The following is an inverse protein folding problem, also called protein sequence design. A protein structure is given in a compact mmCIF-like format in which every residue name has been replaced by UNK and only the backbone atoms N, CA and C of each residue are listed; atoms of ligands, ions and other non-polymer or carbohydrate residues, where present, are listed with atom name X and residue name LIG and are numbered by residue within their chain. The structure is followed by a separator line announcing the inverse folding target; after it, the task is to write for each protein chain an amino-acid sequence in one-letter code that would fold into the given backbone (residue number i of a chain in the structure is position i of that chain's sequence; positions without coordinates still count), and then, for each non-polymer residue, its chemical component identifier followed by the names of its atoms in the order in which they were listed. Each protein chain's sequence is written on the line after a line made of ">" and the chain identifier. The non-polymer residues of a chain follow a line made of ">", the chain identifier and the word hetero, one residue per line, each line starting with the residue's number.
data_IF_497540840924
#
_entry.id   IF_497540840924
#
_cell.length_a   1.000
_cell.length_b   1.000
_cell.length_c   1.000
_cell.angle_alpha   90.00
_cell.angle_beta   90.00
_cell.angle_gamma   90.00
#
_symmetry.space_group_name_H-M   'P 1'
#
loop_
_entity.id
_entity.type
_entity.pdbx_description
1 polymer ?
#
# COMPACT_ATOMS: atom_id res chain seq x y z
N UNK A 1 -63.20 42.74 -18.88
CA UNK A 1 -63.00 41.40 -18.67
C UNK A 1 -62.00 40.49 -18.28
N UNK A 2 -62.71 40.49 -16.76
CA UNK A 2 -63.34 39.04 -16.31
C UNK A 2 -62.44 37.83 -16.72
N UNK A 3 -61.72 36.87 -15.75
CA UNK A 3 -61.65 36.57 -14.29
C UNK A 3 -60.85 35.36 -14.00
N UNK A 4 -60.53 35.05 -12.51
CA UNK A 4 -59.45 34.37 -12.42
C UNK A 4 -60.17 32.82 -11.75
N UNK A 5 -58.93 31.87 -11.36
CA UNK A 5 -58.57 30.29 -11.25
C UNK A 5 -59.67 30.06 -10.16
N UNK A 6 -60.61 28.60 -9.75
CA UNK A 6 -59.53 28.09 -8.98
C UNK A 6 -59.84 26.58 -9.18
N UNK A 7 -59.71 25.44 -8.14
CA UNK A 7 -58.70 24.68 -7.78
C UNK A 7 -58.50 22.97 -7.27
N UNK A 8 -57.92 22.67 -6.73
CA UNK A 8 -58.10 21.15 -5.50
C UNK A 8 -58.07 19.43 -6.28
N UNK A 9 -57.71 18.81 -6.02
CA UNK A 9 -57.15 17.49 -5.32
C UNK A 9 -58.38 16.47 -5.85
N UNK A 10 -57.69 15.68 -5.16
CA UNK A 10 -57.39 13.97 -5.62
C UNK A 10 -57.75 12.64 -5.53
N UNK A 11 -57.43 11.72 -5.31
CA UNK A 11 -57.13 9.72 -5.80
C UNK A 11 -57.57 8.88 -6.95
N UNK A 12 -57.31 7.41 -6.41
CA UNK A 12 -57.08 6.80 -5.32
C UNK A 12 -56.16 5.63 -6.10
N UNK A 13 -55.42 5.09 -5.01
CA UNK A 13 -54.24 4.05 -5.09
C UNK A 13 -55.16 2.39 -4.89
N UNK A 14 -55.02 1.20 -5.63
CA UNK A 14 -54.77 0.36 -4.64
C UNK A 14 -53.44 -0.58 -5.26
N UNK A 15 -52.34 -0.90 -4.44
CA UNK A 15 -52.08 -2.31 -3.38
C UNK A 15 -51.66 -3.34 -4.83
N UNK A 16 -50.92 -4.07 -4.73
CA UNK A 16 -50.11 -4.85 -3.41
C UNK A 16 -48.75 -5.41 -3.74
N UNK A 17 -47.48 -5.70 -3.52
CA UNK A 17 -46.21 -6.60 -3.18
C UNK A 17 -45.27 -6.34 -2.16
N UNK A 18 -45.13 -6.05 -0.78
CA UNK A 18 -43.58 -5.57 -0.16
C UNK A 18 -43.62 -7.43 0.00
N UNK A 19 -41.90 -7.55 -0.46
CA UNK A 19 -41.42 -8.78 0.53
C UNK A 19 -40.21 -8.27 1.29
N UNK A 20 -40.61 -8.86 3.03
CA UNK A 20 -40.35 -8.61 4.38
C UNK A 20 -39.23 -9.10 4.77
N UNK A 21 -38.15 -8.70 5.34
CA UNK A 21 -36.88 -9.18 6.63
C UNK A 21 -36.66 -10.37 7.06
N UNK A 22 -35.51 -10.46 7.19
CA UNK A 22 -34.84 -11.26 8.36
C UNK A 22 -33.75 -11.29 8.77
N UNK A 23 -34.03 -10.55 10.22
CA UNK A 23 -32.89 -10.00 11.44
C UNK A 23 -32.94 -11.19 11.89
N UNK A 24 -31.76 -11.69 12.51
CA UNK A 24 -31.72 -12.55 13.87
C UNK A 24 -31.97 -12.02 15.50
N UNK A 25 -32.37 -13.03 16.37
CA UNK A 25 -32.18 -11.79 17.63
C UNK A 25 -31.49 -12.15 18.75
N UNK A 26 -30.80 -11.54 19.58
CA UNK A 26 -30.88 -11.16 20.95
C UNK A 26 -31.29 -12.02 21.77
N UNK A 27 -30.97 -13.30 22.25
CA UNK A 27 -31.68 -13.33 23.75
C UNK A 27 -31.49 -13.51 25.11
N UNK A 28 -31.76 -13.06 25.91
CA UNK A 28 -31.65 -12.49 27.70
C UNK A 28 -32.41 -13.85 28.21
N UNK A 29 -32.10 -13.50 29.29
CA UNK A 29 -32.32 -15.25 30.39
C UNK A 29 -33.69 -14.88 31.50
N UNK A 30 -33.93 -16.49 31.80
CA UNK A 30 -34.61 -16.41 33.02
C UNK A 30 -34.95 -18.18 33.38
N UNK A 31 -35.85 -18.72 34.85
CA UNK A 31 -35.21 -19.53 35.76
C UNK A 31 -35.93 -20.73 35.60
N UNK A 32 -35.01 -21.83 36.58
CA UNK A 32 -36.09 -22.55 37.56
C UNK A 32 -35.57 -24.10 37.25
N UNK A 33 -34.70 -24.57 38.37
CA UNK A 33 -34.87 -26.12 38.38
C UNK A 33 -36.04 -26.32 39.10
N UNK A 34 -36.53 -28.11 39.79
CA UNK A 34 -35.68 -28.79 40.30
C UNK A 34 -36.11 -30.73 40.06
N UNK A 35 -35.20 -31.10 40.13
CA UNK A 35 -35.42 -32.74 41.09
C UNK A 35 -35.56 -33.60 40.19
N UNK A 36 -35.40 -35.29 40.31
CA UNK A 36 -34.43 -36.05 40.81
C UNK A 36 -34.99 -37.26 40.52
N UNK A 37 -33.68 -38.16 41.01
CA UNK A 37 -33.80 -39.79 41.11
C UNK A 37 -33.20 -40.57 39.81
N UNK A 38 -32.46 -41.59 39.84
CA UNK A 38 -31.71 -42.03 40.80
C UNK A 38 -30.59 -43.19 40.34
N UNK A 39 -29.12 -43.69 40.39
CA UNK A 39 -28.15 -44.45 40.43
C UNK A 39 -27.67 -45.38 39.02
N UNK A 40 -26.51 -46.14 38.91
CA UNK A 40 -25.43 -46.21 39.45
C UNK A 40 -24.18 -45.86 38.32
N UNK A 41 -22.63 -46.56 38.93
CA UNK A 41 -21.79 -45.57 38.88
C UNK A 41 -20.17 -46.11 37.94
N UNK A 42 -19.50 -45.58 37.80
CA UNK A 42 -17.90 -45.67 37.43
C UNK A 42 -17.77 -45.48 35.84
N UNK A 43 -16.54 -45.05 35.07
CA UNK A 43 -14.94 -44.93 36.18
C UNK A 43 -14.62 -43.83 35.33
N UNK A 44 -13.22 -42.75 36.57
CA UNK A 44 -12.82 -41.68 36.12
C UNK A 44 -11.28 -42.07 35.41
N UNK A 45 -10.91 -41.43 34.72
CA UNK A 45 -9.88 -41.36 33.69
C UNK A 45 -9.46 -39.99 34.11
N UNK A 46 -7.94 -39.92 34.04
CA UNK A 46 -7.25 -39.22 35.06
C UNK A 46 -6.84 -38.00 33.67
N UNK A 47 -6.72 -36.59 34.18
CA UNK A 47 -5.76 -35.38 33.40
C UNK A 47 -4.56 -36.02 32.78
N UNK A 48 -4.23 -35.76 31.59
CA UNK A 48 -3.24 -35.44 31.00
C UNK A 48 -2.69 -33.61 30.46
N UNK A 49 -1.36 -33.77 30.85
CA UNK A 49 -1.27 -32.37 30.93
C UNK A 49 -0.89 -31.83 29.61
N UNK A 50 -0.85 -30.63 29.07
CA UNK A 50 -0.66 -30.03 27.91
C UNK A 50 1.01 -30.36 27.89
N UNK A 51 1.34 -30.99 26.38
CA UNK A 51 2.46 -30.82 25.76
C UNK A 51 2.91 -29.10 24.87
N UNK A 52 4.00 -28.85 25.58
CA UNK A 52 4.32 -27.75 24.66
C UNK A 52 4.33 -27.75 22.90
N UNK A 53 3.72 -26.67 22.11
CA UNK A 53 3.78 -26.55 20.96
C UNK A 53 4.97 -26.71 20.23
N UNK A 54 5.58 -27.37 19.00
CA UNK A 54 6.73 -27.47 18.38
C UNK A 54 6.73 -26.49 17.44
N UNK A 55 7.79 -25.90 17.32
CA UNK A 55 7.66 -24.38 16.07
C UNK A 55 8.12 -25.10 14.75
N UNK A 56 6.53 -25.05 14.19
CA UNK A 56 6.52 -25.54 12.76
C UNK A 56 6.66 -24.22 11.52
N UNK A 57 6.93 -22.87 12.39
CA UNK A 57 6.70 -21.88 11.38
C UNK A 57 7.86 -21.34 10.64
N UNK A 58 9.10 -21.90 11.21
CA UNK A 58 10.23 -21.81 10.53
C UNK A 58 10.93 -22.13 9.04
N UNK A 59 9.83 -23.45 9.26
CA UNK A 59 10.63 -24.66 7.94
C UNK A 59 9.52 -24.23 6.30
N UNK A 60 8.20 -23.71 6.72
CA UNK A 60 7.55 -23.29 5.66
C UNK A 60 7.93 -22.40 4.91
N UNK A 61 8.26 -21.21 6.28
CA UNK A 61 8.78 -19.93 5.33
C UNK A 61 10.07 -20.16 4.88
N UNK A 62 10.87 -21.13 4.91
CA UNK A 62 12.35 -21.15 4.53
C UNK A 62 11.63 -22.40 2.77
N UNK A 63 11.45 -22.75 3.33
CA UNK A 63 10.77 -23.62 1.77
C UNK A 63 9.73 -22.61 0.68
N UNK A 64 9.13 -21.53 1.31
CA UNK A 64 8.65 -20.59 0.53
C UNK A 64 9.12 -19.95 -0.23
N UNK A 65 10.26 -19.43 0.55
CA UNK A 65 11.33 -18.40 0.37
C UNK A 65 12.69 -19.18 -0.91
N UNK A 66 12.91 -20.50 0.01
CA UNK A 66 13.55 -21.48 -1.32
C UNK A 66 12.94 -22.00 -3.13
N UNK A 67 11.85 -21.60 -2.39
CA UNK A 67 10.72 -22.18 -4.06
C UNK A 67 10.70 -20.55 -4.37
N UNK A 68 10.93 -19.89 -4.04
CA UNK A 68 10.92 -18.29 -4.81
C UNK A 68 12.13 -18.28 -5.36
N UNK A 69 13.28 -18.51 -4.69
CA UNK A 69 14.55 -18.29 -5.52
C UNK A 69 14.47 -19.58 -6.45
N UNK A 70 14.66 -20.33 -6.54
CA UNK A 70 14.29 -21.74 -7.69
C UNK A 70 13.93 -21.28 -8.65
N UNK A 71 12.07 -20.75 -8.19
CA UNK A 71 11.72 -20.33 -10.06
C UNK A 71 12.22 -19.13 -10.54
N UNK A 72 13.00 -18.08 -9.98
CA UNK A 72 13.59 -17.52 -10.69
C UNK A 72 15.33 -17.60 -10.93
N UNK A 73 15.40 -18.29 -10.35
CA UNK A 73 16.38 -19.43 -11.03
C UNK A 73 16.76 -20.21 -12.22
N UNK A 74 15.20 -20.55 -12.20
CA UNK A 74 15.12 -21.57 -13.37
C UNK A 74 14.62 -20.54 -14.23
N UNK A 75 14.15 -19.53 -14.51
CA UNK A 75 13.89 -18.60 -15.50
C UNK A 75 14.69 -18.09 -16.06
N UNK A 76 15.47 -17.94 -15.64
CA UNK A 76 16.91 -16.85 -16.12
C UNK A 76 17.54 -18.26 -16.60
N UNK A 77 17.75 -19.21 -15.93
CA UNK A 77 19.08 -20.65 -16.64
C UNK A 77 18.50 -20.96 -17.41
N UNK A 78 17.01 -21.21 -18.47
CA UNK A 78 16.39 -21.43 -19.37
C UNK A 78 17.03 -20.49 -20.80
N UNK A 79 16.34 -19.06 -20.42
CA UNK A 79 16.55 -18.25 -21.05
C UNK A 79 18.38 -17.69 -21.53
N UNK A 80 19.36 -18.02 -20.74
CA UNK A 80 20.63 -18.24 -20.80
C UNK A 80 20.97 -18.79 -22.25
N UNK A 81 20.27 -19.59 -23.06
CA UNK A 81 20.45 -20.07 -24.01
C UNK A 81 20.29 -19.75 -25.54
N UNK A 82 19.74 -18.53 -25.43
CA UNK A 82 20.34 -17.86 -26.41
C UNK A 82 19.27 -16.17 -27.12
N UNK A 83 18.61 -15.59 -26.29
CA UNK A 83 18.22 -14.42 -26.11
C UNK A 83 18.16 -13.67 -24.56
N UNK A 84 19.04 -12.24 -24.80
CA UNK A 84 18.91 -11.76 -23.10
C UNK A 84 17.22 -11.33 -23.29
N UNK A 85 17.08 -11.30 -22.12
CA UNK A 85 15.01 -10.69 -22.08
C UNK A 85 15.51 -9.10 -21.54
N UNK A 86 14.80 -8.38 -22.51
CA UNK A 86 14.56 -6.78 -22.25
C UNK A 86 14.23 -6.28 -20.77
N UNK A 87 14.54 -5.60 -19.72
CA UNK A 87 14.44 -5.14 -19.02
C UNK A 87 12.43 -4.83 -18.83
N UNK A 88 12.43 -4.07 -19.83
CA UNK A 88 10.74 -3.73 -20.00
C UNK A 88 9.95 -5.67 -20.25
N UNK A 89 10.14 -6.44 -20.24
CA UNK A 89 9.63 -7.77 -19.71
C UNK A 89 10.04 -8.04 -18.73
N UNK A 90 11.00 -7.19 -17.67
CA UNK A 90 10.90 -8.12 -16.14
C UNK A 90 9.37 -8.04 -15.43
N UNK A 91 9.97 -9.26 -14.72
CA UNK A 91 8.96 -9.57 -13.55
C UNK A 91 9.29 -9.25 -12.39
N UNK A 92 8.30 -8.82 -11.06
CA UNK A 92 8.52 -8.23 -9.91
C UNK A 92 9.43 -9.44 -9.12
N UNK A 93 10.83 -8.97 -8.34
CA UNK A 93 11.68 -10.08 -8.23
C UNK A 93 12.65 -10.27 -8.57
N UNK A 94 13.21 -9.53 -10.50
CA UNK A 94 14.29 -10.69 -11.34
C UNK A 94 15.18 -8.74 -10.92
N UNK A 95 16.60 -9.27 -11.27
CA UNK A 95 17.23 -8.14 -10.96
C UNK A 95 17.42 -7.55 -12.88
N UNK A 96 17.71 -5.90 -13.01
CA UNK A 96 17.97 -5.68 -14.46
C UNK A 96 19.43 -5.23 -14.17
N UNK A 97 20.51 -4.75 -15.47
CA UNK A 97 21.31 -4.17 -15.35
C UNK A 97 21.25 -2.64 -15.11
N UNK A 98 22.27 -2.25 -14.61
CA UNK A 98 22.28 -0.64 -14.32
C UNK A 98 21.98 0.29 -16.13
N UNK A 99 20.93 0.65 -15.93
CA UNK A 99 20.44 1.77 -17.20
C UNK A 99 21.31 2.81 -17.38
N UNK A 100 22.16 3.73 -16.20
CA UNK A 100 22.85 4.91 -16.42
C UNK A 100 23.67 4.39 -17.66
N UNK A 101 23.38 5.08 -18.82
CA UNK A 101 24.50 5.11 -20.32
C UNK A 101 24.46 3.84 -21.04
N UNK A 102 23.60 2.93 -21.14
CA UNK A 102 23.15 1.90 -21.73
C UNK A 102 21.77 1.62 -22.82
N UNK A 103 22.31 1.26 -23.89
CA UNK A 103 21.01 2.05 -24.80
C UNK A 103 19.90 0.26 -24.90
N UNK A 104 20.61 -0.18 -24.27
CA UNK A 104 19.49 -1.25 -23.88
C UNK A 104 19.51 -2.24 -22.70
N UNK A 105 18.89 -2.35 -21.46
CA UNK A 105 18.78 -2.67 -20.50
C UNK A 105 17.97 -4.47 -20.20
N UNK A 106 18.75 -5.36 -20.01
CA UNK A 106 18.23 -6.54 -19.39
C UNK A 106 18.19 -6.83 -18.73
N UNK A 107 17.59 -8.50 -18.10
CA UNK A 107 17.04 -9.03 -16.87
C UNK A 107 18.56 -9.54 -16.60
N UNK A 108 19.09 -9.46 -15.76
CA UNK A 108 20.57 -10.28 -15.32
C UNK A 108 20.51 -11.24 -13.77
N UNK A 109 21.03 -11.68 -13.44
CA UNK A 109 21.06 -12.79 -11.94
C UNK A 109 21.57 -11.51 -11.06
N UNK A 110 20.85 -11.19 -10.04
CA UNK A 110 21.26 -10.72 -9.12
C UNK A 110 22.23 -10.26 -8.63
N UNK A 111 23.21 -11.19 -8.71
CA UNK A 111 24.71 -11.80 -8.07
C UNK A 111 25.86 -11.29 -9.45
N UNK A 112 25.31 -11.02 -10.24
CA UNK A 112 26.00 -10.75 -11.69
C UNK A 112 26.80 -9.18 -10.95
N UNK A 113 27.71 -8.84 -11.87
CA UNK A 113 28.63 -7.63 -10.97
C UNK A 113 27.70 -6.44 -12.01
N UNK A 114 26.88 -6.93 -13.28
CA UNK A 114 26.51 -5.51 -14.13
C UNK A 114 24.81 -5.61 -13.52
N UNK A 115 24.42 -6.12 -11.73
CA UNK A 115 23.11 -6.23 -11.91
C UNK A 115 22.93 -4.70 -11.44
N UNK A 116 22.17 -3.86 -11.15
CA UNK A 116 22.17 -2.73 -10.10
C UNK A 116 20.97 -2.81 -9.60
N UNK A 117 19.88 -2.88 -9.89
CA UNK A 117 18.34 -2.86 -9.83
C UNK A 117 17.52 -4.12 -9.84
N UNK A 118 16.37 -4.17 -8.83
CA UNK A 118 15.70 -5.33 -8.42
C UNK A 118 14.48 -4.87 -8.59
N UNK A 119 13.46 -5.13 -9.36
CA UNK A 119 12.03 -4.85 -9.86
C UNK A 119 11.44 -5.28 -8.80
N UNK A 120 10.96 -4.25 -8.46
CA UNK A 120 9.79 -4.54 -7.71
C UNK A 120 8.00 -4.88 -7.81
N UNK A 121 7.89 -3.82 -9.26
CA UNK A 121 6.67 -4.33 -10.22
C UNK A 121 6.71 -4.33 -11.21
N UNK A 122 6.42 -4.96 -12.16
CA UNK A 122 6.42 -4.89 -13.43
C UNK A 122 5.69 -3.79 -13.95
N UNK A 123 5.86 -3.85 -15.43
CA UNK A 123 5.38 -2.58 -16.54
C UNK A 123 3.99 -2.42 -16.24
N UNK A 124 3.06 -0.70 -16.25
CA UNK A 124 2.05 -0.98 -16.03
C UNK A 124 1.54 -0.41 -14.31
N UNK A 125 2.42 -1.04 -13.74
CA UNK A 125 1.87 -0.75 -12.13
C UNK A 125 2.21 0.69 -11.69
N UNK A 126 1.17 1.26 -11.20
CA UNK A 126 1.71 2.68 -10.30
C UNK A 126 2.55 2.73 -9.39
N UNK A 127 3.89 2.78 -9.52
CA UNK A 127 5.06 2.90 -8.64
C UNK A 127 4.50 3.46 -7.22
N UNK A 128 3.88 4.40 -7.23
CA UNK A 128 3.68 5.48 -6.25
C UNK A 128 2.80 4.53 -5.07
N UNK A 129 2.36 3.32 -5.40
CA UNK A 129 1.83 2.43 -4.72
C UNK A 129 2.36 1.35 -3.88
N UNK A 130 3.74 0.80 -5.19
CA UNK A 130 4.90 -0.17 -4.25
C UNK A 130 5.72 0.32 -3.49
N UNK A 131 5.31 -0.18 -2.38
CA UNK A 131 6.33 -0.41 -1.22
C UNK A 131 7.65 -1.08 -1.49
N UNK A 132 8.47 -0.20 -1.20
CA UNK A 132 10.00 -0.40 -1.33
C UNK A 132 10.35 0.04 -2.74
N UNK A 133 9.63 0.67 -3.37
CA UNK A 133 10.12 1.41 -5.08
C UNK A 133 10.82 2.57 -5.18
N UNK A 134 12.12 3.13 -5.14
CA UNK A 134 12.58 4.06 -5.28
C UNK A 134 13.34 5.03 -6.37
N UNK A 135 13.10 3.86 -7.40
CA UNK A 135 13.61 4.27 -8.67
C UNK A 135 12.36 3.65 -9.77
N UNK A 136 12.26 4.20 -10.47
CA UNK A 136 11.88 4.31 -12.00
C UNK A 136 13.00 4.07 -13.59
N UNK A 137 12.00 2.76 -14.44
CA UNK A 137 12.85 2.78 -15.47
C UNK A 137 11.36 2.26 -16.47
N UNK A 138 11.37 3.12 -17.13
CA UNK A 138 10.30 3.03 -18.38
C UNK A 138 9.01 2.96 -17.49
N UNK A 139 8.35 1.87 -17.57
CA UNK A 139 7.18 1.61 -16.95
C UNK A 139 7.33 0.32 -15.54
N UNK A 140 9.06 -0.04 -15.36
CA UNK A 140 8.93 -0.91 -14.38
C UNK A 140 9.59 0.19 -12.94
N UNK A 141 8.67 -0.77 -11.59
CA UNK A 141 9.07 0.12 -10.75
C UNK A 141 10.35 -0.45 -9.89
N UNK A 142 11.53 -0.23 -8.90
CA UNK A 142 12.55 -0.75 -8.62
C UNK A 142 13.25 -0.06 -7.59
N UNK A 143 14.09 -1.05 -7.31
CA UNK A 143 14.82 -0.52 -5.65
C UNK A 143 16.45 -1.06 -6.57
N UNK A 144 17.43 0.26 -5.85
CA UNK A 144 18.69 -0.28 -5.81
C UNK A 144 19.27 -2.00 -5.18
N UNK A 145 19.85 -2.64 -5.83
CA UNK A 145 20.48 -3.57 -4.68
C UNK A 145 21.21 -3.69 -3.39
N UNK A 146 21.92 -2.49 -3.27
CA UNK A 146 22.30 -2.13 -1.70
C UNK A 146 21.19 -1.21 -1.00
N UNK A 147 20.24 -0.47 -1.51
CA UNK A 147 19.12 0.65 -0.94
C UNK A 147 18.08 -0.21 0.18
N UNK A 148 18.01 0.22 1.37
CA UNK A 148 17.20 -0.12 1.83
C UNK A 148 15.50 0.00 1.88
N UNK A 149 14.66 -0.57 1.61
CA UNK A 149 13.42 -1.26 1.27
C UNK A 149 12.77 -0.02 2.48
N UNK A 150 12.99 0.61 3.42
CA UNK A 150 12.57 1.26 4.23
C UNK A 150 12.37 2.94 4.02
N UNK A 151 13.41 3.36 3.25
CA UNK A 151 13.99 4.62 2.41
C UNK A 151 12.60 5.06 1.40
N UNK A 152 11.82 4.34 0.83
CA UNK A 152 10.88 4.21 0.28
C UNK A 152 9.67 4.79 0.43
N UNK A 153 9.39 5.83 0.41
CA UNK A 153 7.83 6.15 0.82
C UNK A 153 6.55 5.82 -0.39
N UNK A 154 6.89 5.41 -1.24
CA UNK A 154 5.73 4.23 -2.15
C UNK A 154 5.06 3.57 -1.17
N UNK A 155 4.07 3.74 -1.28
CA UNK A 155 2.85 2.82 -1.03
C UNK A 155 2.39 3.45 0.51
N UNK A 156 2.71 4.35 0.99
CA UNK A 156 2.49 5.26 2.00
C UNK A 156 1.13 5.61 2.01
N UNK A 157 0.52 5.53 3.29
CA UNK A 157 -1.42 5.71 3.03
C UNK A 157 -1.64 6.55 4.21
N UNK A 158 -3.38 7.06 4.08
CA UNK A 158 -3.45 7.93 4.67
C UNK A 158 -3.76 7.53 5.95
N UNK A 159 -2.73 7.96 7.10
CA UNK A 159 -3.07 7.50 8.72
C UNK A 159 -1.70 7.02 8.89
N UNK A 160 -0.36 6.61 8.02
CA UNK A 160 0.39 6.23 8.38
C UNK A 160 1.25 7.11 8.77
N UNK A 161 2.29 7.34 9.39
CA UNK A 161 3.20 8.23 9.93
C UNK A 161 4.50 8.45 9.46
N UNK A 162 5.09 9.62 9.30
CA UNK A 162 6.46 9.83 9.25
C UNK A 162 7.32 9.95 10.27
N UNK A 163 8.36 9.60 9.86
CA UNK A 163 9.21 10.24 11.16
C UNK A 163 10.41 11.26 10.00
N UNK A 164 10.63 12.70 10.27
CA UNK A 164 11.38 13.25 9.20
C UNK A 164 12.26 13.89 10.30
N UNK A 165 13.89 13.59 9.08
CA UNK A 165 15.11 13.84 9.89
C UNK A 165 15.08 15.38 9.87
N UNK A 166 15.40 16.21 10.90
CA UNK A 166 15.73 17.46 10.48
C UNK A 166 16.98 18.15 10.19
N UNK A 167 17.85 17.39 10.20
CA UNK A 167 19.41 17.67 9.36
C UNK A 167 19.43 17.50 8.13
N UNK A 168 18.64 16.29 8.10
CA UNK A 168 19.02 15.95 6.47
C UNK A 168 17.66 15.87 5.65
N UNK A 169 16.75 16.42 6.06
CA UNK A 169 15.35 16.67 5.58
C UNK A 169 14.62 15.10 4.96
N UNK A 170 15.26 14.17 5.30
CA UNK A 170 14.76 12.65 4.90
C UNK A 170 13.72 12.25 5.69
N UNK A 171 12.70 11.51 4.81
CA UNK A 171 11.62 11.01 6.22
C UNK A 171 11.65 9.40 5.53
N UNK A 172 10.80 9.12 6.88
CA UNK A 172 11.11 7.47 6.99
C UNK A 172 9.58 6.86 7.35
N UNK A 173 8.94 6.02 6.65
CA UNK A 173 8.04 5.59 7.63
C UNK A 173 8.29 4.42 8.74
N UNK A 174 7.13 5.07 9.63
CA UNK A 174 7.42 4.20 10.49
C UNK A 174 5.98 4.85 11.65
N UNK A 175 6.53 3.47 12.80
CA UNK A 175 4.99 3.04 13.55
C UNK A 175 4.56 5.11 14.22
N UNK A 176 3.00 5.16 14.45
CA UNK A 176 2.66 6.51 15.21
C UNK A 176 3.43 6.95 16.49
N UNK A 177 4.16 7.40 16.82
CA UNK A 177 4.74 7.38 18.19
C UNK A 177 5.13 9.09 18.26
N UNK A 178 5.15 9.35 19.61
CA UNK A 178 5.50 10.85 19.83
C UNK A 178 6.50 11.47 19.09
N UNK A 179 6.20 12.47 18.49
CA UNK A 179 7.52 12.99 17.69
C UNK A 179 7.33 12.69 16.10
N UNK A 180 6.70 12.02 15.41
CA UNK A 180 6.16 11.46 14.06
C UNK A 180 5.08 12.31 13.62
N UNK A 181 5.46 12.59 12.33
CA UNK A 181 3.87 13.07 11.84
C UNK A 181 2.47 12.22 11.20
N UNK A 182 1.14 12.43 11.26
CA UNK A 182 0.73 11.70 10.58
C UNK A 182 0.36 12.09 9.44
N UNK A 183 0.32 11.05 8.50
CA UNK A 183 -0.06 11.58 6.79
C UNK A 183 -1.50 11.59 6.89
N UNK A 184 -1.93 12.96 6.82
CA UNK A 184 -3.80 13.25 6.50
C UNK A 184 -4.02 13.07 4.76
N UNK A 185 -2.88 13.38 3.72
CA UNK A 185 -3.32 13.15 2.55
C UNK A 185 -2.01 12.58 1.74
N UNK A 186 -2.46 11.44 0.93
CA UNK A 186 -1.51 11.31 0.13
C UNK A 186 -1.78 11.91 -1.61
N UNK A 187 -0.93 12.77 -1.68
CA UNK A 187 -0.91 13.66 -3.32
C UNK A 187 -0.11 12.69 -4.70
N UNK A 188 -0.41 12.43 -5.57
CA UNK A 188 0.48 12.41 -6.52
C UNK A 188 0.57 13.03 -7.67
N UNK A 189 1.71 13.33 -8.45
CA UNK A 189 1.88 14.43 -9.58
C UNK A 189 1.26 15.62 -9.23
N UNK A 190 2.00 16.26 -8.37
CA UNK A 190 1.82 17.43 -7.80
C UNK A 190 2.78 18.66 -8.10
N UNK A 191 2.52 20.03 -8.81
CA UNK A 191 3.51 20.61 -9.32
C UNK A 191 3.91 21.39 -7.63
N UNK A 192 5.13 21.71 -8.16
CA UNK A 192 5.40 22.76 -6.88
C UNK A 192 5.07 24.22 -7.00
N UNK A 193 4.20 24.76 -8.11
CA UNK A 193 2.93 25.82 -7.75
C UNK A 193 2.00 25.65 -7.28
N UNK A 194 1.61 24.32 -6.89
CA UNK A 194 0.23 24.20 -6.91
C UNK A 194 0.47 23.88 -5.12
N UNK A 195 1.31 23.42 -4.40
CA UNK A 195 2.06 23.95 -2.96
C UNK A 195 1.79 25.08 -2.38
N UNK A 196 0.89 26.15 -2.96
CA UNK A 196 0.75 27.44 -2.31
C UNK A 196 2.08 28.42 -1.88
N UNK A 197 2.83 28.23 -2.92
CA UNK A 197 4.31 28.78 -2.94
C UNK A 197 3.57 31.03 -3.24
N UNK A 198 2.84 30.62 -3.78
CA UNK A 198 2.21 32.21 -4.03
C UNK A 198 0.68 32.44 -3.51
N UNK A 199 1.04 33.63 -2.61
CA UNK A 199 0.25 34.21 -1.91
C UNK A 199 -1.32 34.28 -2.21
N UNK A 200 -1.95 33.84 -2.23
CA UNK A 200 -3.14 33.48 -2.78
C UNK A 200 -4.09 32.46 -3.55
N UNK A 201 -3.47 31.46 -3.54
CA UNK A 201 -4.53 30.19 -3.88
C UNK A 201 -4.41 29.07 -3.09
N UNK A 202 -5.69 28.55 -2.81
CA UNK A 202 -5.80 26.77 -2.28
C UNK A 202 -4.47 26.61 -2.30
N UNK A 203 -3.72 25.50 -1.57
CA UNK A 203 -2.82 24.61 -1.93
C UNK A 203 -3.44 23.32 -2.53
N UNK A 204 -2.67 22.40 -2.88
CA UNK A 204 -2.75 21.26 -2.84
C UNK A 204 -3.50 20.53 -2.41
N UNK A 205 -3.24 20.23 -0.92
CA UNK A 205 -3.45 19.63 0.33
C UNK A 205 -4.81 20.09 0.46
N UNK A 206 -5.32 21.33 0.77
CA UNK A 206 -6.95 22.17 0.45
C UNK A 206 -7.06 21.62 -0.29
N UNK A 207 -7.15 21.33 -1.20
CA UNK A 207 -7.29 21.20 -2.74
C UNK A 207 -8.32 20.03 -2.74
N UNK A 208 -7.42 19.18 -2.24
CA UNK A 208 -7.91 17.82 -1.89
C UNK A 208 -8.75 17.44 -1.03
N UNK A 209 -9.00 18.60 0.06
CA UNK A 209 -10.11 18.34 1.25
C UNK A 209 -9.81 18.25 2.45
N UNK A 210 -8.39 18.59 2.69
CA UNK A 210 -7.57 18.57 4.14
C UNK A 210 -8.33 19.98 4.31
N UNK A 211 -8.47 19.86 5.60
CA UNK A 211 -9.08 21.27 7.03
C UNK A 211 -7.81 21.84 6.76
N UNK A 212 -7.72 23.65 6.85
CA UNK A 212 -6.89 24.09 6.72
C UNK A 212 -6.03 24.76 8.21
N UNK A 213 -7.06 24.14 9.01
CA UNK A 213 -5.90 24.10 10.46
C UNK A 213 -5.53 22.28 11.20
N UNK A 214 -5.90 21.48 9.94
CA UNK A 214 -5.81 20.35 9.96
C UNK A 214 -4.04 19.80 10.19
N UNK A 215 -3.45 20.45 8.79
CA UNK A 215 -1.81 20.37 8.35
C UNK A 215 -1.43 21.04 8.72
N UNK A 216 0.18 21.09 9.24
CA UNK A 216 0.89 21.94 9.29
C UNK A 216 2.10 22.18 8.93
N UNK A 217 2.27 20.85 7.72
CA UNK A 217 3.05 20.92 6.35
C UNK A 217 3.23 19.87 5.75
N UNK A 218 3.73 19.81 4.60
CA UNK A 218 3.95 18.57 3.52
C UNK A 218 5.24 18.39 3.08
N UNK A 219 4.95 17.11 2.85
CA UNK A 219 6.61 16.59 2.47
C UNK A 219 6.39 16.20 0.57
N UNK A 220 7.95 16.11 0.49
CA UNK A 220 7.74 15.74 -0.82
C UNK A 220 8.97 15.05 -1.11
N UNK A 221 8.39 13.66 -2.18
CA UNK A 221 9.20 12.63 -2.61
C UNK A 221 8.90 12.20 -3.47
N UNK A 222 10.63 11.71 -4.20
CA UNK A 222 10.30 11.70 -5.83
C UNK A 222 10.94 10.44 -5.93
N UNK A 223 10.89 9.68 -7.11
CA UNK A 223 11.40 8.52 -7.83
C UNK A 223 12.51 9.33 -8.43
N UNK A 224 13.63 8.07 -8.43
CA UNK A 224 15.16 8.57 -9.69
C UNK A 224 14.28 7.49 -11.08
N UNK A 225 14.50 8.36 -11.95
CA UNK A 225 14.16 8.08 -13.26
C UNK A 225 15.19 7.85 -14.31
N UNK A 226 15.23 6.77 -14.36
CA UNK A 226 15.93 6.50 -15.76
C UNK A 226 14.88 6.42 -16.92
N UNK A 227 15.61 7.22 -18.23
CA UNK A 227 14.79 6.81 -19.38
C UNK A 227 15.84 6.14 -20.19
N UNK A 228 15.56 5.06 -21.69
CA UNK A 228 15.91 4.47 -22.53
C UNK A 228 17.48 5.42 -22.96
N UNK A 229 16.53 6.99 -23.36
CA UNK A 229 17.69 7.99 -23.95
C UNK A 229 18.39 8.80 -23.51
N UNK A 230 18.30 8.71 -21.60
CA UNK A 230 18.73 9.99 -21.50
C UNK A 230 19.36 9.19 -20.16
N UNK A 231 20.42 9.63 -19.20
CA UNK A 231 20.20 9.09 -18.08
C UNK A 231 19.66 9.86 -17.15
N UNK A 232 19.28 9.58 -15.43
CA UNK A 232 19.05 9.89 -14.20
C UNK A 232 18.13 11.23 -15.03
N UNK A 233 16.82 11.50 -15.21
CA UNK A 233 16.11 12.62 -15.50
C UNK A 233 15.66 12.78 -13.97
N UNK A 234 16.03 14.13 -13.35
CA UNK A 234 15.77 14.50 -11.93
C UNK A 234 15.36 16.15 -12.23
N UNK A 235 14.75 16.37 -13.17
CA UNK A 235 14.52 17.77 -13.91
C UNK A 235 12.46 18.47 -14.07
N UNK A 236 11.64 17.29 -13.04
CA UNK A 236 10.78 17.40 -13.51
C UNK A 236 10.07 18.22 -12.05
N UNK A 237 9.46 19.42 -12.38
CA UNK A 237 8.95 20.60 -11.34
C UNK A 237 7.73 19.94 -10.69
N UNK A 238 7.27 18.67 -10.75
CA UNK A 238 6.41 17.82 -10.64
C UNK A 238 6.62 17.05 -9.57
N UNK A 239 6.48 16.95 -8.34
CA UNK A 239 6.33 15.95 -7.48
C UNK A 239 5.81 14.48 -7.60
N UNK A 240 6.42 13.24 -7.09
CA UNK A 240 5.85 12.12 -7.56
C UNK A 240 5.08 11.56 -6.14
N UNK A 241 5.31 12.17 -5.38
CA UNK A 241 4.35 11.88 -4.30
C UNK A 241 4.44 13.17 -2.91
N UNK A 242 3.65 13.78 -2.29
CA UNK A 242 3.49 14.85 -1.79
C UNK A 242 2.36 14.13 -0.39
N UNK A 243 2.48 14.46 0.64
CA UNK A 243 2.48 13.83 1.83
C UNK A 243 1.80 15.07 2.61
N UNK A 244 0.52 15.57 2.87
CA UNK A 244 0.06 16.36 3.68
C UNK A 244 -0.16 16.09 5.00
N UNK A 245 0.80 16.55 6.26
CA UNK A 245 1.57 16.11 7.36
C UNK A 245 1.03 16.94 8.36
N UNK A 246 0.26 16.39 9.43
CA UNK A 246 -0.90 16.74 10.71
C UNK A 246 0.27 16.65 11.72
N UNK A 247 0.01 17.43 12.72
CA UNK A 247 0.60 18.26 13.77
C UNK A 247 1.29 16.78 14.17
N UNK A 248 2.81 17.09 14.48
CA UNK A 248 3.44 15.88 15.13
C UNK A 248 2.76 14.93 16.51
N UNK A 249 2.81 13.88 16.26
CA UNK A 249 2.04 13.11 17.48
C UNK A 249 2.51 13.36 18.89
N UNK A 250 2.10 13.59 19.89
CA UNK A 250 1.92 14.01 21.01
C UNK A 250 2.78 13.19 21.99
#
# INVERSE_FOLDING_TARGET
>A
MSQPRPPYSPEPQPSSAQSQYGQAPYGQPQPGMPAQMPGVPMSTQPLQPSAPQRKHGRVLAIVIAVAAIAVVGIVIGVSALNRPTPASQAAAGQCIQDPAGSSSVYVTDCDAKDAAYKVTASGGTDCTTVSGTTTTYEDLCMIGLDEDPSISLAGVQEGDCLSIDTSTEEATTTECTAGTYPVLKVLTDVDDTDLGLLAGNEDACQAAGVDNDAYTSWYKWNFDYFRSDSGIDLTANTNDLVFCLGDPQP
#
